data_IF_072244243178
#
_entry.id   IF_072244243178
#
_cell.length_a   1.000
_cell.length_b   1.000
_cell.length_c   1.000
_cell.angle_alpha   90.00
_cell.angle_beta   90.00
_cell.angle_gamma   90.00
#
_symmetry.space_group_name_H-M   'P 1'
#
loop_
_entity.id
_entity.type
_entity.pdbx_description
1 polymer ?
#
# COMPACT_ATOMS: atom_id res chain seq x y z
N UNK A 1 -17.26 7.28 5.28
CA UNK A 1 -16.34 6.57 4.31
C UNK A 1 -15.77 7.52 4.75
N UNK A 2 -14.14 7.32 5.60
CA UNK A 2 -13.28 8.01 5.71
C UNK A 2 -12.42 8.87 4.62
N UNK A 3 -12.35 10.03 4.06
CA UNK A 3 -11.27 10.46 3.02
C UNK A 3 -9.42 9.69 2.95
N UNK A 4 -9.31 10.07 1.87
CA UNK A 4 -8.13 8.92 1.56
C UNK A 4 -7.56 10.34 0.95
N UNK A 5 -6.12 10.44 1.85
CA UNK A 5 -5.26 11.61 1.36
C UNK A 5 -3.76 11.15 1.08
N UNK A 6 -3.44 12.00 0.87
CA UNK A 6 -1.60 11.47 0.67
C UNK A 6 -0.94 13.06 0.27
N UNK A 7 0.24 13.07 0.31
CA UNK A 7 1.06 14.05 -0.44
C UNK A 7 1.32 14.22 -1.64
N UNK A 8 1.12 15.31 -2.44
CA UNK A 8 0.90 15.77 -3.63
C UNK A 8 2.29 15.42 -4.44
N UNK A 9 3.37 15.88 -4.03
CA UNK A 9 4.27 16.01 -4.49
C UNK A 9 5.41 14.49 -4.48
N UNK A 10 4.61 13.90 -3.48
CA UNK A 10 5.31 12.24 -3.22
C UNK A 10 4.10 11.58 -4.36
N UNK A 11 3.22 11.50 -4.34
CA UNK A 11 2.42 11.38 -5.75
C UNK A 11 2.79 11.64 -6.79
N UNK A 12 3.58 12.79 -7.45
CA UNK A 12 4.04 12.89 -8.29
C UNK A 12 5.41 12.41 -8.94
N UNK A 13 6.36 12.01 -7.62
CA UNK A 13 7.57 11.05 -7.82
C UNK A 13 7.15 10.18 -8.10
N UNK A 14 6.34 9.59 -7.15
CA UNK A 14 6.06 8.12 -7.35
C UNK A 14 5.42 7.60 -8.88
N UNK A 15 5.17 8.38 -9.20
CA UNK A 15 4.35 8.06 -10.77
C UNK A 15 5.46 7.97 -12.00
N UNK A 16 6.17 9.53 -11.46
CA UNK A 16 7.39 8.90 -12.29
C UNK A 16 8.23 8.07 -12.29
N UNK A 17 8.53 7.80 -10.87
CA UNK A 17 9.53 6.14 -10.47
C UNK A 17 9.35 5.19 -11.05
N UNK A 18 7.51 5.30 -10.64
CA UNK A 18 7.58 3.67 -10.60
C UNK A 18 6.49 3.37 -11.75
N UNK A 19 5.64 4.66 -12.32
CA UNK A 19 4.52 4.48 -13.32
C UNK A 19 3.47 3.84 -12.30
N UNK A 20 3.46 4.34 -10.91
CA UNK A 20 1.85 3.73 -10.24
C UNK A 20 1.87 4.93 -8.99
N UNK A 21 1.08 5.77 -9.03
CA UNK A 21 0.05 6.59 -8.05
C UNK A 21 -0.46 6.38 -6.79
N UNK A 22 -0.68 7.02 -5.94
CA UNK A 22 -1.80 7.29 -5.17
C UNK A 22 -3.55 6.70 -5.27
N UNK A 23 -3.39 7.40 -6.33
CA UNK A 23 -4.85 7.21 -7.04
C UNK A 23 -5.06 5.65 -7.50
N UNK A 24 -4.06 5.24 -7.76
CA UNK A 24 -4.70 3.90 -8.32
C UNK A 24 -4.26 2.82 -7.06
N UNK A 25 -4.04 3.09 -6.03
CA UNK A 25 -4.43 2.56 -4.86
C UNK A 25 -5.60 2.66 -4.04
N UNK A 26 -5.97 4.07 -4.38
CA UNK A 26 -7.38 3.94 -3.67
C UNK A 26 -8.38 3.45 -4.89
N UNK A 27 -8.43 3.05 -6.46
CA UNK A 27 -8.76 2.20 -7.23
C UNK A 27 -9.14 0.36 -6.37
N UNK A 28 -7.95 0.30 -6.14
CA UNK A 28 -8.17 -1.11 -5.94
C UNK A 28 -8.36 -1.17 -4.26
N UNK A 29 -8.52 -0.16 -3.32
CA UNK A 29 -8.74 -0.07 -2.49
C UNK A 29 -10.21 -0.45 -1.90
N UNK A 30 -11.20 0.83 -3.17
CA UNK A 30 -12.39 0.83 -3.11
C UNK A 30 -12.88 -0.27 -3.95
N UNK A 31 -12.29 -1.27 -4.39
CA UNK A 31 -12.41 -2.34 -5.24
C UNK A 31 -12.51 -3.67 -4.38
N UNK A 32 -12.22 -3.15 -3.02
CA UNK A 32 -11.79 -4.97 -2.07
C UNK A 32 -10.95 -5.20 -2.41
N UNK A 33 -9.59 -4.76 -3.02
CA UNK A 33 -8.70 -5.61 -3.48
C UNK A 33 -7.63 -5.79 -2.68
N UNK A 34 -7.79 -5.61 -1.13
CA UNK A 34 -6.63 -5.42 -0.47
C UNK A 34 -6.57 -6.45 -0.01
N UNK A 35 -4.75 -7.05 -0.29
CA UNK A 35 -4.42 -8.74 0.07
C UNK A 35 -4.18 -8.84 2.16
N UNK A 36 -4.03 -7.61 2.37
CA UNK A 36 -3.61 -8.00 4.08
C UNK A 36 -3.37 -6.75 4.75
N UNK A 37 -3.74 -5.83 5.67
CA UNK A 37 -4.03 -5.00 6.76
C UNK A 37 -2.95 -4.93 7.70
N UNK A 38 -2.06 -4.60 8.00
CA UNK A 38 -1.28 -5.09 9.64
C UNK A 38 -0.79 -4.17 10.00
N UNK A 39 -0.29 -3.79 11.24
CA UNK A 39 0.40 -2.78 11.84
C UNK A 39 1.63 -3.13 11.52
N UNK A 40 2.45 -1.86 11.16
CA UNK A 40 3.79 -1.79 11.19
C UNK A 40 4.58 -2.43 12.22
N UNK A 41 5.86 -3.26 11.26
CA UNK A 41 6.41 -4.51 11.95
C UNK A 41 7.21 -3.43 12.99
N UNK A 42 7.51 -2.25 12.99
CA UNK A 42 8.34 -1.55 13.83
C UNK A 42 7.48 -0.19 14.56
N UNK A 43 6.86 -0.69 15.16
CA UNK A 43 6.22 0.24 16.03
C UNK A 43 6.51 1.07 16.86
N UNK A 44 8.03 1.02 17.41
CA UNK A 44 9.17 1.76 18.10
C UNK A 44 8.97 2.99 17.00
N UNK A 45 9.15 2.92 16.00
CA UNK A 45 9.73 3.38 15.01
C UNK A 45 8.50 4.50 14.12
N UNK A 46 7.06 3.69 14.13
CA UNK A 46 6.64 4.25 13.59
C UNK A 46 5.53 3.94 14.21
N UNK A 47 4.85 4.53 15.23
CA UNK A 47 3.70 4.17 16.10
C UNK A 47 2.70 4.62 15.60
N UNK A 48 1.50 3.58 15.79
CA UNK A 48 0.30 4.04 14.86
C UNK A 48 0.39 3.83 13.14
N UNK A 49 2.19 3.47 13.25
CA UNK A 49 1.32 3.37 11.15
C UNK A 49 0.84 1.40 11.44
N UNK A 50 0.16 1.63 9.97
CA UNK A 50 -0.46 0.50 9.27
C UNK A 50 0.27 0.33 8.25
N UNK A 51 0.33 -1.06 7.21
CA UNK A 51 0.74 -1.16 5.82
C UNK A 51 -0.24 -2.09 5.54
N UNK A 52 -1.13 -1.19 4.28
CA UNK A 52 -2.08 -2.37 3.66
C UNK A 52 -0.93 -3.18 2.45
N UNK A 53 -0.97 -4.39 2.42
CA UNK A 53 -0.71 -4.93 0.88
C UNK A 53 -1.78 -5.30 -0.21
N UNK A 54 -1.13 -4.60 -1.37
CA UNK A 54 -2.43 -4.18 -2.35
C UNK A 54 -1.37 -4.79 -3.71
N UNK A 55 -2.33 -5.84 -4.55
CA UNK A 55 -1.58 -6.82 -5.20
C UNK A 55 -2.27 -5.76 -6.55
N UNK A 56 -1.28 -5.83 -7.33
CA UNK A 56 -0.88 -4.80 -9.12
C UNK A 56 -0.58 -5.50 -9.46
N UNK A 57 -1.54 -5.86 -10.54
CA UNK A 57 -0.95 -7.08 -12.02
C UNK A 57 0.29 -8.30 -11.43
N UNK A 58 -0.16 -8.58 -10.34
CA UNK A 58 0.16 -10.16 -9.66
C UNK A 58 1.55 -9.57 -9.12
N UNK A 59 1.75 -8.30 -8.82
CA UNK A 59 3.01 -7.84 -8.02
C UNK A 59 2.51 -7.01 -6.76
N UNK A 60 2.82 -7.42 -5.52
CA UNK A 60 2.88 -6.64 -4.16
C UNK A 60 3.39 -5.88 -3.59
N UNK A 61 2.68 -4.64 -3.38
CA UNK A 61 3.33 -3.36 -2.84
C UNK A 61 2.44 -3.07 -1.73
N UNK A 62 3.46 -2.28 -1.06
CA UNK A 62 3.28 -2.21 0.24
C UNK A 62 2.38 -0.51 0.73
N UNK A 63 1.82 -0.29 1.38
CA UNK A 63 1.35 1.22 1.32
C UNK A 63 1.02 1.30 2.67
N UNK A 64 2.15 1.97 3.92
CA UNK A 64 2.39 2.43 4.89
C UNK A 64 1.43 3.87 5.08
N UNK A 65 0.48 3.93 6.17
CA UNK A 65 -0.77 4.93 6.35
C UNK A 65 -0.92 5.09 7.60
N UNK A 66 -1.33 5.89 8.37
CA UNK A 66 -1.80 6.18 9.48
C UNK A 66 -3.54 6.67 9.02
N UNK A 67 -4.15 6.27 9.90
CA UNK A 67 -5.39 6.67 9.78
C UNK A 67 -6.11 7.48 11.58
N UNK A 68 -7.17 7.79 11.43
CA UNK A 68 -7.53 8.69 12.27
C UNK A 68 -9.00 8.25 12.50
N UNK A 69 -10.52 9.19 12.79
CA UNK A 69 -11.28 9.28 12.65
C UNK A 69 -12.18 9.97 11.57
N UNK A 70 -11.27 10.38 10.64
CA UNK A 70 -11.68 11.15 9.70
C UNK A 70 -11.33 10.80 8.17
N UNK A 71 -9.84 10.09 8.34
CA UNK A 71 -8.85 10.13 7.54
C UNK A 71 -7.85 8.94 7.07
N UNK A 72 -7.80 8.65 6.35
CA UNK A 72 -6.81 7.50 6.10
C UNK A 72 -5.48 8.34 5.31
N UNK A 73 -4.13 8.27 5.80
CA UNK A 73 -3.59 9.00 4.90
C UNK A 73 -2.02 8.58 4.27
N UNK A 74 -2.22 8.28 3.23
CA UNK A 74 -1.67 7.26 2.60
C UNK A 74 0.20 7.59 2.58
N UNK A 75 0.85 6.98 3.23
CA UNK A 75 2.56 7.96 3.38
C UNK A 75 3.24 7.48 1.92
N UNK A 76 3.70 6.36 1.34
CA UNK A 76 4.40 5.82 0.49
C UNK A 76 3.67 5.09 -0.54
N UNK A 77 4.40 4.04 -1.60
CA UNK A 77 4.36 3.20 -2.26
C UNK A 77 5.34 2.07 -2.15
N UNK A 78 5.82 0.81 -1.84
CA UNK A 78 6.86 0.49 -1.67
C UNK A 78 6.56 -0.90 -2.50
N UNK A 79 7.32 -0.94 -3.79
CA UNK A 79 7.37 -2.82 -4.23
C UNK A 79 7.52 -3.64 -3.54
N UNK A 80 7.19 -5.17 -3.32
CA UNK A 80 7.86 -5.67 -2.60
C UNK A 80 8.08 -7.24 -2.96
N UNK A 81 9.04 -7.67 -3.33
CA UNK A 81 9.14 -8.71 -3.74
C UNK A 81 9.05 -9.99 -2.59
N UNK A 82 9.25 -9.88 -1.41
CA UNK A 82 9.07 -10.65 -0.43
C UNK A 82 7.08 -10.98 -0.53
N UNK A 83 6.65 -9.64 -0.63
CA UNK A 83 4.88 -9.85 -0.40
C UNK A 83 4.83 -10.73 -1.66
N UNK A 84 5.13 -10.39 -2.35
CA UNK A 84 4.59 -10.69 -3.92
C UNK A 84 5.03 -12.39 -4.09
N UNK A 85 6.23 -12.80 -3.48
CA UNK A 85 6.75 -13.90 -3.25
C UNK A 85 5.44 -14.67 -1.94
N UNK A 86 5.26 -13.77 -0.98
CA UNK A 86 4.34 -15.18 -0.35
C UNK A 86 2.85 -14.69 -0.73
N UNK A 87 2.16 -13.91 -1.62
CA UNK A 87 0.60 -13.42 -2.33
C UNK A 87 0.82 -14.69 -3.46
N UNK A 88 1.42 -14.10 -4.24
CA UNK A 88 1.33 -14.94 -5.58
C UNK A 88 2.52 -15.76 -5.80
N UNK A 89 3.61 -15.86 -5.28
CA UNK A 89 4.85 -16.75 -5.90
C UNK A 89 4.70 -18.34 -5.49
N UNK A 90 3.59 -18.66 -4.63
CA UNK A 90 3.78 -20.30 -4.62
C UNK A 90 2.78 -20.67 -5.75
N UNK A 91 2.05 -20.29 -6.35
CA UNK A 91 1.90 -20.74 -7.73
C UNK A 91 2.85 -21.25 -9.07
N UNK A 92 3.89 -20.05 -8.52
CA UNK A 92 5.61 -20.49 -9.68
C UNK A 92 5.93 -21.73 -9.18
N UNK A 93 5.63 -22.32 -8.13
CA UNK A 93 6.68 -23.12 -7.66
C UNK A 93 6.21 -24.84 -8.16
N UNK A 94 4.93 -24.53 -8.46
CA UNK A 94 4.61 -26.21 -9.23
C UNK A 94 4.78 -26.67 -9.84
#
# INVERSE_FOLDING_TARGET
MKHINWNTEKNVKLKESRGIGFEDIVFYIEKGDILNDCLHPNQKRYPEQRIMVIGINNYAYLVPYVEDVEEIFLKTIIPSRKATDIYFGGENES
#
